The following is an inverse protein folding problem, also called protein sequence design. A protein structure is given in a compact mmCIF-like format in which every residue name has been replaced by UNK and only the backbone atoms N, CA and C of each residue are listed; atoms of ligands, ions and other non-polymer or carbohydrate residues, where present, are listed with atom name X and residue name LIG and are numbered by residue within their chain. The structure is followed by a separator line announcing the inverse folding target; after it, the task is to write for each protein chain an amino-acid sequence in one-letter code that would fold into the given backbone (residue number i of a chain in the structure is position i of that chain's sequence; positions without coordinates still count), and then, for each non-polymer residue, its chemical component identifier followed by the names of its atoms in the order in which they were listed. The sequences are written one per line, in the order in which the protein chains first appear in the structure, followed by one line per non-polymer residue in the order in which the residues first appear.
data_IF_180882632029
#
_entry.id   IF_180882632029
#
_cell.length_a   1.000
_cell.length_b   1.000
_cell.length_c   1.000
_cell.angle_alpha   90.00
_cell.angle_beta   90.00
_cell.angle_gamma   90.00
#
_symmetry.space_group_name_H-M   'P 1'
#
loop_
_entity.id
_entity.type
_entity.pdbx_description
1 polymer ?
#
# COMPACT_ATOMS: atom_id res chain seq x y z
N UNK A 1 25.09 -9.85 0.07
CA UNK A 1 26.03 -9.47 -0.84
C UNK A 1 25.54 -7.66 -0.03
N UNK A 2 25.89 -6.64 -0.23
CA UNK A 2 25.69 -4.87 -0.10
C UNK A 2 24.85 -4.71 -1.03
N UNK A 3 23.87 -3.76 -0.86
CA UNK A 3 22.62 -3.14 -1.59
C UNK A 3 22.93 -1.50 -1.60
N UNK A 4 22.88 -0.95 -2.44
CA UNK A 4 22.53 0.74 -2.51
C UNK A 4 21.36 0.82 -1.24
N UNK A 5 22.05 1.53 -0.37
CA UNK A 5 21.10 2.10 0.81
C UNK A 5 20.25 3.17 0.50
N UNK A 6 18.63 2.89 0.57
CA UNK A 6 17.40 4.01 -0.11
C UNK A 6 17.34 5.03 1.40
N UNK A 7 17.11 6.14 0.44
CA UNK A 7 16.57 7.18 1.72
C UNK A 7 15.62 8.21 0.55
N UNK A 8 15.40 9.02 1.69
CA UNK A 8 14.22 10.36 1.47
C UNK A 8 14.59 10.90 0.31
N UNK A 9 13.53 11.11 -1.29
CA UNK A 9 13.97 11.49 -2.21
C UNK A 9 14.66 10.28 -3.19
N UNK A 10 14.85 9.02 -2.93
CA UNK A 10 15.43 8.10 -3.91
C UNK A 10 14.35 7.67 -4.96
N UNK A 11 14.99 7.66 -6.46
CA UNK A 11 13.75 7.11 -7.22
C UNK A 11 12.97 5.99 -7.06
N UNK A 12 11.79 6.01 -7.67
CA UNK A 12 11.05 4.81 -7.37
C UNK A 12 10.11 4.59 -8.85
N UNK A 13 9.62 3.57 -9.55
CA UNK A 13 9.54 2.91 -9.94
C UNK A 13 8.03 3.49 -10.72
N UNK A 14 6.88 4.28 -10.25
CA UNK A 14 5.90 4.97 -10.46
C UNK A 14 5.92 6.20 -10.16
N UNK A 15 5.31 7.21 -10.34
CA UNK A 15 4.45 8.27 -10.08
C UNK A 15 4.29 8.73 -8.82
N UNK A 16 4.74 9.33 -7.47
CA UNK A 16 6.10 10.72 -7.74
C UNK A 16 7.15 9.56 -8.06
N UNK A 17 8.18 9.92 -8.72
CA UNK A 17 9.29 9.16 -9.04
C UNK A 17 9.76 9.08 -8.12
N UNK A 18 10.17 9.39 -6.70
CA UNK A 18 10.83 8.95 -5.36
C UNK A 18 10.10 8.94 -4.43
N UNK A 19 10.85 8.43 -3.30
CA UNK A 19 10.83 8.45 -2.42
C UNK A 19 10.13 9.46 -1.75
N UNK A 20 8.25 9.19 -1.26
CA UNK A 20 7.83 11.03 -1.04
C UNK A 20 6.92 10.53 0.25
N UNK A 21 7.12 11.76 1.19
CA UNK A 21 6.09 11.57 2.61
C UNK A 21 7.09 11.65 3.81
N UNK A 22 8.02 10.62 4.50
CA UNK A 22 8.74 10.55 5.18
C UNK A 22 7.78 10.06 6.42
N UNK A 23 8.71 10.21 7.41
CA UNK A 23 9.88 11.24 7.85
C UNK A 23 11.41 11.10 7.38
N UNK A 24 11.79 9.92 7.76
CA UNK A 24 12.49 9.55 7.31
C UNK A 24 13.55 9.30 8.57
N UNK A 25 14.55 8.60 8.65
CA UNK A 25 15.21 8.74 9.69
C UNK A 25 16.08 9.62 10.35
N UNK A 26 15.41 10.29 11.30
CA UNK A 26 15.76 11.70 11.87
C UNK A 26 17.04 12.05 13.25
N UNK A 27 18.40 10.72 12.83
CA UNK A 27 19.21 10.66 13.04
C UNK A 27 20.16 10.29 12.61
N UNK A 28 20.10 9.40 11.69
CA UNK A 28 21.17 8.34 10.71
C UNK A 28 20.93 8.84 9.10
N UNK A 29 21.79 9.56 8.50
CA UNK A 29 21.94 10.26 7.62
C UNK A 29 22.68 9.31 6.78
N UNK A 30 22.44 9.28 5.63
CA UNK A 30 22.97 8.42 4.55
C UNK A 30 23.40 9.35 3.17
N UNK A 31 24.99 9.37 2.73
CA UNK A 31 25.03 10.32 1.80
C UNK A 31 24.18 11.44 2.04
N UNK A 32 24.08 12.18 3.26
CA UNK A 32 23.58 13.36 3.43
C UNK A 32 21.68 13.54 3.73
N UNK A 33 21.22 12.44 3.48
CA UNK A 33 19.76 12.55 3.44
C UNK A 33 19.45 11.62 4.53
N UNK A 34 17.87 11.93 4.76
CA UNK A 34 17.70 10.88 5.68
C UNK A 34 17.56 9.35 5.63
N UNK A 35 17.79 8.29 6.41
CA UNK A 35 17.60 6.70 5.61
C UNK A 35 16.25 6.65 5.75
N UNK A 36 15.84 5.28 4.67
CA UNK A 36 14.63 5.14 4.52
C UNK A 36 14.39 3.88 5.46
N UNK A 37 13.32 3.73 6.22
CA UNK A 37 13.27 2.67 7.07
C UNK A 37 11.83 1.51 6.79
N UNK A 38 12.03 0.18 6.76
CA UNK A 38 10.62 -0.19 5.82
C UNK A 38 9.74 -1.11 7.66
N UNK A 39 8.63 -1.73 6.70
CA UNK A 39 8.27 -2.69 8.44
C UNK A 39 9.17 -3.72 8.34
N UNK A 40 8.88 -4.11 9.62
CA UNK A 40 8.94 -5.39 10.28
C UNK A 40 8.22 -6.46 9.35
N UNK A 41 9.02 -7.53 9.24
CA UNK A 41 8.96 -9.16 8.47
C UNK A 41 7.27 -9.63 8.82
N UNK A 42 6.42 -8.91 10.18
CA UNK A 42 5.66 -10.13 10.34
C UNK A 42 4.32 -8.72 10.16
N UNK A 43 4.60 -7.48 9.75
CA UNK A 43 3.72 -6.28 9.10
C UNK A 43 3.96 -6.30 7.87
N UNK A 44 4.99 -6.94 7.14
CA UNK A 44 5.12 -7.31 5.77
C UNK A 44 4.34 -8.49 5.30
N UNK A 45 4.09 -9.18 5.77
CA UNK A 45 3.79 -10.41 5.53
C UNK A 45 2.48 -10.01 6.19
N UNK A 46 1.62 -9.35 6.96
CA UNK A 46 0.29 -9.08 6.85
C UNK A 46 -0.29 -7.89 5.70
N UNK A 47 0.52 -7.23 5.38
CA UNK A 47 0.37 -6.08 4.53
C UNK A 47 0.05 -6.90 2.82
N UNK A 48 1.12 -8.07 2.70
CA UNK A 48 1.25 -8.58 1.64
C UNK A 48 0.17 -9.72 1.08
N UNK A 49 -0.54 -10.42 2.35
CA UNK A 49 -1.76 -11.21 2.40
C UNK A 49 -2.80 -10.23 2.00
N UNK A 50 -3.32 -9.10 2.80
CA UNK A 50 -4.41 -8.19 2.53
C UNK A 50 -4.13 -7.41 0.68
N UNK A 51 -2.61 -7.31 0.25
CA UNK A 51 -3.12 -7.07 -0.68
C UNK A 51 -3.26 -7.97 -2.29
N UNK A 52 -2.93 -9.25 -1.56
CA UNK A 52 -3.23 -10.29 -2.71
C UNK A 52 -5.23 -10.46 -2.63
N UNK A 53 -5.41 -10.13 -1.30
CA UNK A 53 -7.07 -10.40 -1.00
C UNK A 53 -7.46 -9.06 -1.86
N UNK A 54 -6.87 -7.78 -2.04
CA UNK A 54 -7.24 -6.60 -2.18
C UNK A 54 -7.38 -6.40 -3.96
N UNK A 55 -6.71 -7.06 -4.37
CA UNK A 55 -6.41 -7.36 -6.27
C UNK A 55 -7.22 -8.22 -6.08
N UNK A 56 -7.30 -9.67 -5.53
CA UNK A 56 -8.82 -10.42 -6.05
C UNK A 56 -9.50 -9.59 -6.02
N UNK A 57 -10.44 -9.04 -5.07
CA UNK A 57 -11.93 -8.46 -4.67
C UNK A 57 -11.77 -7.30 -5.67
N UNK A 58 -10.73 -6.73 -6.35
CA UNK A 58 -10.75 -5.39 -7.49
C UNK A 58 -11.41 -6.19 -8.59
N UNK A 59 -10.42 -7.27 -9.37
CA UNK A 59 -10.31 -8.19 -10.31
C UNK A 59 -11.85 -8.60 -10.47
N UNK A 60 -11.78 -9.10 -9.50
CA UNK A 60 -13.49 -9.46 -9.28
C UNK A 60 -14.73 -8.34 -9.97
N UNK A 61 -14.52 -7.31 -9.04
CA UNK A 61 -15.15 -5.85 -9.98
C UNK A 61 -15.51 -5.45 -11.27
N UNK A 62 -14.09 -5.63 -11.51
CA UNK A 62 -13.81 -5.24 -13.01
C UNK A 62 -14.20 -6.34 -13.82
N UNK A 63 -14.46 -7.73 -13.51
CA UNK A 63 -14.24 -8.77 -14.42
C UNK A 63 -16.53 -8.56 -14.51
N UNK A 64 -17.09 -8.29 -12.91
CA UNK A 64 -18.18 -7.80 -13.37
C UNK A 64 -18.82 -6.66 -13.99
N UNK A 65 -18.34 -5.13 -14.20
CA UNK A 65 -18.18 -4.44 -14.99
C UNK A 65 -18.04 -4.92 -16.57
N UNK A 66 -16.67 -5.92 -17.04
CA UNK A 66 -16.59 -5.71 -18.13
C UNK A 66 -17.75 -6.75 -18.66
N UNK A 67 -18.61 -7.72 -17.95
CA UNK A 67 -19.28 -8.51 -18.27
C UNK A 67 -20.87 -7.72 -18.59
N UNK A 68 -20.95 -6.37 -17.86
CA UNK A 68 -22.62 -5.95 -18.27
C UNK A 68 -22.37 -5.00 -19.08
N UNK A 69 -23.79 -5.21 -19.86
CA UNK A 69 -23.70 -4.10 -20.84
C UNK A 69 -25.51 -3.59 -20.61
N UNK A 70 -25.45 -2.63 -21.29
CA UNK A 70 -26.62 -1.74 -21.74
C UNK A 70 -27.37 -1.31 -20.70
N UNK A 71 -28.37 -1.19 -19.90
CA UNK A 71 -28.54 -0.50 -18.84
C UNK A 71 -27.71 -1.06 -17.35
N UNK A 72 -27.79 -2.15 -17.43
CA UNK A 72 -26.67 -2.41 -16.44
C UNK A 72 -25.57 -1.75 -16.37
N UNK A 73 -24.78 -1.53 -17.38
CA UNK A 73 -23.23 -1.22 -17.39
C UNK A 73 -22.82 0.28 -16.29
N UNK A 74 -23.84 1.27 -16.34
CA UNK A 74 -23.69 1.90 -15.20
C UNK A 74 -23.78 1.60 -13.74
N UNK A 75 -24.67 0.46 -13.02
CA UNK A 75 -24.85 0.16 -12.35
C UNK A 75 -23.35 -0.54 -11.39
N UNK A 76 -22.97 -1.49 -12.38
CA UNK A 76 -21.83 -2.24 -12.43
C UNK A 76 -20.68 -1.47 -12.37
N UNK A 77 -20.60 -0.14 -13.07
CA UNK A 77 -19.46 0.67 -13.04
C UNK A 77 -19.22 1.58 -11.80
N UNK A 78 -20.43 1.94 -11.50
CA UNK A 78 -20.31 2.44 -9.66
C UNK A 78 -20.31 1.68 -8.54
N UNK A 79 -20.33 0.29 -9.14
CA UNK A 79 -20.05 -0.61 -7.81
C UNK A 79 -18.60 -1.19 -7.88
N UNK A 80 -18.25 -1.45 -9.37
CA UNK A 80 -16.48 -1.54 -9.42
C UNK A 80 -15.78 -0.34 -8.50
N UNK A 81 -15.97 1.16 -8.75
CA UNK A 81 -15.54 1.99 -8.40
C UNK A 81 -15.94 2.10 -6.62
N UNK A 82 -16.39 1.75 -6.50
CA UNK A 82 -16.96 2.02 -5.12
C UNK A 82 -15.72 0.74 -4.17
N UNK A 83 -16.00 -0.20 -4.77
CA UNK A 83 -15.51 -1.84 -4.42
C UNK A 83 -13.57 -0.99 -4.30
N UNK A 84 -13.62 -0.47 -5.28
CA UNK A 84 -12.06 0.21 -5.21
C UNK A 84 -11.56 1.50 -4.59
N UNK A 85 -13.03 2.14 -3.84
CA UNK A 85 -12.59 2.97 -2.97
C UNK A 85 -12.52 2.44 -1.81
N UNK A 86 -13.32 1.45 -1.29
CA UNK A 86 -13.23 1.00 -0.05
C UNK A 86 -12.29 -0.02 0.37
N UNK A 87 -11.54 -0.59 -0.75
CA UNK A 87 -10.12 -0.78 -0.80
C UNK A 87 -8.88 -0.59 -0.61
N UNK A 88 -8.77 0.45 -1.54
CA UNK A 88 -8.00 1.80 -1.17
C UNK A 88 -8.48 1.97 0.52
N UNK A 89 -9.34 2.54 0.83
CA UNK A 89 -9.81 3.19 2.39
C UNK A 89 -9.09 1.82 3.70
N UNK A 90 -9.46 0.94 3.31
CA UNK A 90 -8.84 -0.36 4.10
C UNK A 90 -7.66 -0.40 3.99
N UNK A 91 -6.68 -0.70 3.27
CA UNK A 91 -5.36 -0.84 2.81
C UNK A 91 -4.81 0.52 3.37
N UNK A 92 -5.20 1.74 2.85
CA UNK A 92 -4.27 2.96 3.73
C UNK A 92 -4.36 3.09 4.84
N UNK A 93 -5.62 2.47 5.59
CA UNK A 93 -5.30 2.40 7.39
C UNK A 93 -4.86 1.31 8.10
N UNK A 94 -4.77 0.69 6.80
CA UNK A 94 -4.02 -0.45 7.09
C UNK A 94 -2.21 -0.38 7.47
N UNK A 95 -1.97 0.40 6.62
CA UNK A 95 -0.47 0.90 5.76
C UNK A 95 -0.22 1.99 7.00
N UNK A 96 -1.14 2.85 6.89
CA UNK A 96 -1.01 3.92 8.11
C UNK A 96 -0.78 3.86 9.47
N UNK A 97 -1.28 2.25 10.24
CA UNK A 97 -1.71 2.07 11.12
C UNK A 97 -0.23 0.83 11.68
N UNK A 98 0.30 0.45 10.65
CA UNK A 98 1.42 -0.36 10.58
C UNK A 98 2.77 0.24 10.39
N UNK A 99 2.60 1.72 9.93
CA UNK A 99 3.24 2.78 9.69
C UNK A 99 3.82 3.17 11.62
N UNK A 100 2.71 4.00 12.20
CA UNK A 100 2.19 4.33 13.28
C UNK A 100 3.28 3.51 14.62
N UNK A 101 2.90 1.57 14.22
CA UNK A 101 3.22 0.54 15.27
C UNK A 101 4.42 0.49 15.15
N UNK A 102 4.79 0.78 13.97
CA UNK A 102 6.38 1.03 13.36
C UNK A 102 7.53 1.31 15.08
N UNK A 103 7.21 2.15 16.01
CA UNK A 103 7.53 3.16 17.24
C UNK A 103 7.78 2.06 18.34
N UNK A 104 6.63 0.68 18.21
CA UNK A 104 6.48 0.12 19.20
C UNK A 104 7.90 -1.17 18.97
N UNK A 105 7.75 -1.44 17.34
CA UNK A 105 8.85 -2.54 17.22
C UNK A 105 9.88 -2.01 17.04
N UNK A 106 10.40 -0.97 16.70
CA UNK A 106 11.88 0.05 16.58
C UNK A 106 12.31 0.03 18.01
N UNK A 107 11.31 0.33 19.18
CA UNK A 107 11.73 0.23 20.59
C UNK A 107 12.01 -1.15 20.96
N UNK A 108 11.40 -2.03 20.90
CA UNK A 108 11.65 -3.59 21.08
C UNK A 108 12.66 -3.99 20.63
N UNK A 109 13.23 -3.41 19.44
CA UNK A 109 14.99 -4.00 19.32
C UNK A 109 15.60 -2.80 19.38
N UNK A 110 15.57 -1.92 20.15
CA UNK A 110 16.89 -1.26 21.28
C UNK A 110 16.77 0.32 20.58
N UNK A 111 15.95 0.64 19.33
CA UNK A 111 15.64 1.75 18.99
C UNK A 111 14.88 2.89 19.64
N UNK A 112 15.20 4.00 19.25
CA UNK A 112 14.20 4.91 19.47
C UNK A 112 12.63 5.06 19.34
N UNK A 113 12.21 4.30 19.51
CA UNK A 113 10.53 4.37 18.95
C UNK A 113 10.26 5.11 17.65
N UNK A 114 11.01 4.71 16.49
CA UNK A 114 10.80 5.23 15.34
C UNK A 114 9.88 4.98 14.33
N UNK A 115 9.62 5.46 13.37
CA UNK A 115 7.87 5.33 12.61
C UNK A 115 8.77 4.72 11.29
N UNK A 116 7.87 3.67 10.21
CA UNK A 116 8.34 3.72 9.73
C UNK A 116 8.13 4.32 8.50
N UNK A 117 8.58 4.11 7.60
CA UNK A 117 8.97 5.60 6.27
C UNK A 117 7.81 4.88 5.32
N UNK A 118 6.79 6.43 5.19
CA UNK A 118 5.28 6.06 4.29
C UNK A 118 5.81 6.60 2.92
N UNK A 119 5.74 6.18 1.97
CA UNK A 119 5.48 6.61 0.39
C UNK A 119 4.09 7.21 0.33
N UNK A 120 4.11 8.47 -0.55
CA UNK A 120 3.19 8.91 -0.69
C UNK A 120 3.13 8.94 -2.26
N UNK A 121 2.01 7.37 -2.97
CA UNK A 121 1.88 7.52 -4.06
C UNK A 121 0.53 8.02 -4.88
N UNK A 122 0.42 9.05 -5.63
CA UNK A 122 -0.33 9.68 -6.14
C UNK A 122 -0.99 9.37 -8.00
N UNK A 123 0.03 8.46 -7.91
CA UNK A 123 -0.03 7.45 -9.59
C UNK A 123 -1.75 7.25 -9.93
N UNK A 124 -2.44 7.86 -10.69
CA UNK A 124 -3.98 7.18 -10.72
C UNK A 124 -4.28 5.60 -11.29
N UNK A 125 -4.60 5.14 -10.72
CA UNK A 125 -5.19 3.91 -11.27
C UNK A 125 -6.94 4.93 -11.27
N UNK A 126 -7.51 4.43 -12.25
CA UNK A 126 -9.09 5.28 -12.19
C UNK A 126 -9.45 5.05 -11.31
N UNK A 127 -9.69 6.25 -10.32
CA UNK A 127 -10.22 7.00 -9.04
C UNK A 127 -10.99 5.93 -8.30
N UNK A 128 -10.00 5.85 -7.07
CA UNK A 128 -9.01 6.75 -6.12
C UNK A 128 -7.36 6.11 -6.65
N UNK A 129 -6.43 7.15 -6.50
CA UNK A 129 -5.12 6.94 -6.82
C UNK A 129 -4.20 5.73 -5.61
N UNK A 130 -3.27 5.22 -5.81
CA UNK A 130 -2.62 4.17 -5.62
C UNK A 130 -2.55 4.16 -3.59
N UNK A 131 -2.17 5.57 -3.16
CA UNK A 131 -2.49 5.69 -1.97
C UNK A 131 -1.02 5.47 -1.13
N UNK A 132 -1.22 5.28 0.35
CA UNK A 132 0.07 5.19 1.06
C UNK A 132 0.73 4.55 0.59
N UNK A 133 2.07 4.22 0.91
CA UNK A 133 2.79 3.06 0.73
C UNK A 133 3.73 2.64 1.36
N UNK A 134 4.32 1.54 2.04
CA UNK A 134 5.23 0.98 2.81
C UNK A 134 6.23 0.15 1.57
N UNK A 135 7.20 0.11 2.64
CA UNK A 135 8.87 -0.98 1.98
C UNK A 135 8.76 -2.24 3.02
N UNK A 136 7.98 -3.30 2.16
CA UNK A 136 7.78 -4.39 2.83
C UNK A 136 9.09 -5.93 2.62
N UNK A 137 10.39 -5.36 2.28
CA UNK A 137 11.62 -6.29 1.87
C UNK A 137 13.14 -4.94 2.45
N UNK A 138 12.70 -5.17 3.24
CA UNK A 138 13.86 -3.95 3.30
C UNK A 138 14.97 -5.18 4.35
N UNK A 139 16.08 -4.69 5.03
CA UNK A 139 17.06 -5.37 5.57
C UNK A 139 16.89 -6.60 6.87
N UNK A 140 17.17 -7.21 6.63
CA UNK A 140 16.46 -8.41 7.59
C UNK A 140 18.29 -8.62 8.49
N UNK A 141 19.03 -7.90 8.27
CA UNK A 141 20.33 -7.77 9.38
C UNK A 141 20.68 -6.56 9.64
N UNK A 142 19.89 -5.44 8.86
CA UNK A 142 20.72 -3.94 9.44
C UNK A 142 19.61 -3.44 9.69
N UNK A 143 19.03 -2.46 10.92
CA UNK A 143 17.89 -1.90 11.53
C UNK A 143 18.71 -0.09 11.63
N UNK A 144 18.20 0.73 11.34
CA UNK A 144 18.25 2.10 11.68
C UNK A 144 17.02 2.53 12.53
N UNK A 145 17.32 2.79 13.42
CA UNK A 145 16.05 3.08 14.96
C UNK A 145 15.67 1.98 14.85
N UNK A 146 15.88 0.51 15.27
CA UNK A 146 15.21 -0.41 15.23
C UNK A 146 14.41 -0.91 14.34
N UNK A 147 14.28 -0.50 13.13
CA UNK A 147 13.52 -0.69 11.95
C UNK A 147 14.12 -1.02 10.54
N UNK A 148 14.08 -2.01 9.71
CA UNK A 148 14.25 -2.69 8.49
C UNK A 148 14.98 -1.50 8.06
N UNK A 149 16.30 -1.63 7.17
CA UNK A 149 17.13 -0.54 6.89
C UNK A 149 16.86 -0.56 5.04
N UNK A 150 16.04 0.27 4.37
CA UNK A 150 15.95 0.13 3.03
C UNK A 150 16.88 0.21 1.81
N UNK A 151 17.14 -0.78 0.46
CA UNK A 151 17.82 -0.58 -0.09
C UNK A 151 17.21 -0.40 -1.16
N UNK A 152 18.13 0.13 -2.52
CA UNK A 152 17.68 -0.14 -4.22
C UNK A 152 16.90 -1.49 -4.14
N UNK A 153 16.27 -1.85 -4.95
CA UNK A 153 15.52 -2.53 -5.17
C UNK A 153 14.56 -3.65 -4.99
N UNK A 154 14.44 -2.68 -3.45
CA UNK A 154 13.33 -2.87 -2.17
C UNK A 154 11.88 -2.29 -2.79
N UNK A 155 10.75 -3.37 -2.02
CA UNK A 155 9.25 -3.27 -2.81
C UNK A 155 8.89 -2.51 -2.06
N UNK A 156 8.20 -0.80 -2.68
CA UNK A 156 6.71 -0.24 -1.74
C UNK A 156 5.45 -0.99 -2.15
N UNK A 157 5.33 -1.84 -1.09
CA UNK A 157 3.47 -1.97 -1.02
C UNK A 157 2.55 -0.66 -0.47
N UNK A 158 2.17 -0.55 -1.94
CA UNK A 158 0.98 0.34 -2.16
C UNK A 158 -0.23 0.38 -1.82
N UNK A 159 -1.43 1.00 -1.24
CA UNK A 159 -2.47 0.75 -0.97
C UNK A 159 -3.14 -0.06 -2.05
N UNK A 160 -3.23 0.75 -3.28
CA UNK A 160 -3.52 0.14 -4.45
C UNK A 160 -2.29 0.34 -5.38
N UNK A 161 -2.45 -0.62 -6.79
CA UNK A 161 -1.87 -0.98 -7.88
C UNK A 161 -0.49 -1.56 -8.16
N UNK A 162 0.29 -1.87 -8.74
CA UNK A 162 1.55 -2.53 -8.91
C UNK A 162 2.72 -2.44 -8.31
N UNK A 163 3.18 -3.59 -7.56
CA UNK A 163 4.77 -3.16 -6.81
C UNK A 163 5.07 -1.74 -7.56
N UNK A 164 5.97 -0.61 -6.42
CA UNK A 164 6.47 0.04 -6.84
C UNK A 164 8.13 -0.23 -6.57
N UNK A 165 8.48 -0.09 -7.10
CA UNK A 165 10.36 -0.13 -7.01
C UNK A 165 11.58 0.83 -6.37
N UNK A 166 12.51 0.49 -5.55
CA UNK A 166 12.98 1.78 -5.19
C UNK A 166 14.08 1.58 -6.59
N UNK A 167 14.22 2.38 -7.35
CA UNK A 167 15.26 1.90 -8.64
C UNK A 167 16.59 2.24 -8.17
N UNK A 168 16.70 3.39 -7.62
CA UNK A 168 18.30 3.89 -6.86
C UNK A 168 18.39 3.83 -5.28
N UNK A 169 19.73 3.96 -4.90
CA UNK A 169 20.02 3.99 -3.82
C UNK A 169 20.71 5.08 -3.55
N UNK A 170 21.68 5.51 -2.08
CA UNK A 170 23.28 5.71 -2.32
C UNK A 170 24.37 4.93 -2.46
N UNK A 171 24.68 5.64 -3.67
CA UNK A 171 26.18 4.96 -4.44
C UNK A 171 27.43 4.67 -3.11
N UNK A 172 27.10 5.19 -2.27
CA UNK A 172 28.62 5.47 -1.43
C UNK A 172 28.48 4.35 -0.34
N UNK A 173 26.77 4.01 0.13
CA UNK A 173 26.62 3.31 1.20
C UNK A 173 26.19 2.31 0.84
N UNK A 174 26.75 1.34 1.26
CA UNK A 174 26.16 -0.62 0.86
C UNK A 174 25.73 -1.12 2.21
N UNK A 175 24.38 -1.46 2.51
CA UNK A 175 23.51 -1.96 3.39
C UNK A 175 23.42 -3.77 3.15
N UNK A 176 24.10 -4.29 4.32
CA UNK A 176 23.71 -5.70 3.82
C UNK A 176 22.43 -6.06 4.05
N UNK A 177 22.27 -7.17 3.13
CA UNK A 177 20.67 -7.60 2.59
C UNK A 177 20.73 -8.72 3.14
N UNK A 178 19.94 -9.66 4.31
CA UNK A 178 20.21 -11.22 4.67
C UNK A 178 18.80 -11.70 3.08
N UNK A 179 18.58 -12.92 3.72
CA UNK A 179 17.82 -13.64 3.22
C UNK A 179 16.16 -12.57 3.40
N UNK A 180 15.22 -12.96 2.46
CA UNK A 180 13.56 -12.64 2.76
C UNK A 180 13.17 -13.03 4.47
N UNK A 181 12.79 -12.54 5.46
CA UNK A 181 12.38 -13.37 6.55
C UNK A 181 11.08 -13.66 5.72
N UNK A 182 10.91 -15.53 5.99
CA UNK A 182 9.57 -15.74 5.99
C UNK A 182 9.22 -15.80 7.13
N UNK A 183 7.62 -15.34 7.59
CA UNK A 183 7.03 -15.16 8.62
C UNK A 183 5.75 -15.69 8.54
N UNK A 184 4.78 -16.45 8.58
CA UNK A 184 3.34 -16.79 8.70
C UNK A 184 2.65 -16.04 9.77
N UNK A 185 1.14 -15.38 8.86
CA UNK A 185 0.69 -14.66 9.87
C UNK A 185 -0.48 -14.62 9.22
N UNK A 186 -1.21 -14.81 10.63
CA UNK A 186 -3.02 -15.05 10.32
C UNK A 186 -3.68 -13.63 10.05
N UNK A 187 -3.68 -13.46 8.73
CA UNK A 187 -4.36 -11.65 8.10
C UNK A 187 -6.02 -12.32 8.19
N UNK A 188 -6.47 -13.26 8.31
CA UNK A 188 -8.32 -13.81 8.02
C UNK A 188 -8.59 -13.25 8.62
N UNK A 189 -8.91 -11.96 9.87
CA UNK A 189 -9.81 -11.69 10.33
C UNK A 189 -10.21 -10.07 9.08
N UNK A 190 -8.68 -9.61 9.19
CA UNK A 190 -7.98 -8.31 8.24
C UNK A 190 -9.05 -8.67 6.99
N UNK A 191 -8.69 -9.83 6.51
CA UNK A 191 -9.75 -9.84 4.81
C UNK A 191 -10.70 -10.16 4.87
N UNK A 192 -11.72 -10.93 6.23
CA UNK A 192 -13.19 -11.08 6.00
C UNK A 192 -13.94 -9.20 6.21
N UNK A 193 -12.93 -8.74 6.70
CA UNK A 193 -13.39 -6.82 7.25
C UNK A 193 -13.12 -6.38 5.94
N UNK A 194 -12.11 -6.18 5.34
CA UNK A 194 -11.80 -5.73 3.81
C UNK A 194 -13.11 -6.31 2.81
N UNK A 195 -13.45 -7.53 2.64
CA UNK A 195 -14.58 -8.39 1.92
C UNK A 195 -15.91 -7.18 2.50
N UNK A 196 -16.27 -7.60 3.51
CA UNK A 196 -17.19 -7.19 3.95
C UNK A 196 -17.67 -5.52 3.64
N UNK A 197 -15.91 -4.64 3.59
CA UNK A 197 -16.94 -3.44 3.79
C UNK A 197 -16.63 -3.18 2.26
N UNK A 198 -15.72 -3.97 1.03
CA UNK A 198 -15.90 -3.87 -0.56
C UNK A 198 -17.62 -4.44 -0.63
N UNK A 199 -18.42 -5.15 -0.16
CA UNK A 199 -19.65 -5.76 -0.69
C UNK A 199 -20.70 -4.67 -0.24
N UNK A 200 -20.26 -4.19 0.86
CA UNK A 200 -21.48 -3.07 1.35
C UNK A 200 -21.37 -1.95 0.82
N UNK A 201 -19.92 -1.58 0.07
CA UNK A 201 -19.76 -0.31 -0.65
C UNK A 201 -20.42 -0.21 -2.21
N UNK A 202 -20.10 -1.73 -2.56
CA UNK A 202 -21.11 -1.99 -3.61
C UNK A 202 -22.25 -1.95 -4.08
N UNK A 203 -22.38 -2.57 -3.28
CA UNK A 203 -24.24 -2.61 -2.60
C UNK A 203 -24.93 -1.31 -2.59
N UNK A 204 -24.31 -0.41 -2.13
CA UNK A 204 -24.93 0.87 -1.86
C UNK A 204 -24.62 1.58 -3.06
N UNK A 205 -23.50 1.58 -3.79
CA UNK A 205 -23.26 2.29 -5.30
C UNK A 205 -24.51 1.78 -6.35
N UNK A 206 -24.80 0.29 -6.39
CA UNK A 206 -25.61 -0.13 -6.91
C UNK A 206 -26.58 0.32 -7.11
N UNK A 207 -27.46 0.48 -5.92
CA UNK A 207 -28.99 0.82 -5.10
C UNK A 207 -29.14 2.34 -5.63
N UNK A 208 -27.73 3.08 -5.12
CA UNK A 208 -28.15 4.87 -5.52
C UNK A 208 -28.01 5.05 -7.52
N UNK A 209 -27.44 4.22 -8.32
CA UNK A 209 -27.59 4.29 -9.23
C UNK A 209 -28.35 3.80 -9.90
N UNK A 210 -28.76 2.60 -9.62
CA UNK A 210 -30.32 2.19 -9.92
C UNK A 210 -31.36 3.46 -9.35
N UNK A 211 -31.76 3.82 -8.88
CA UNK A 211 -32.48 4.51 -8.01
C UNK A 211 -32.25 5.93 -9.66
N UNK A 212 -31.66 6.32 -9.47
CA UNK A 212 -31.12 7.50 -10.76
C UNK A 212 -31.47 7.18 -11.73
N UNK A 213 -30.99 6.57 -12.28
CA UNK A 213 -31.72 5.78 -13.55
C UNK A 213 -33.15 5.56 -13.30
N UNK A 214 -34.04 5.27 -12.72
CA UNK A 214 -35.23 5.63 -12.75
C UNK A 214 -35.96 6.62 -12.21
N UNK A 215 -35.22 7.43 -11.40
CA UNK A 215 -35.71 8.91 -11.79
C UNK A 215 -35.33 9.78 -12.94
N UNK A 216 -34.46 9.42 -13.86
CA UNK A 216 -34.02 9.86 -15.29
C UNK A 216 -35.62 10.09 -16.17
N UNK A 217 -35.82 8.20 -15.88
CA UNK A 217 -36.82 7.46 -16.86
C UNK A 217 -38.24 7.77 -16.65
N UNK A 218 -38.13 8.39 -15.20
CA UNK A 218 -39.43 8.77 -14.82
C UNK A 218 -40.03 10.48 -15.38
N UNK A 219 -38.55 11.25 -15.02
CA UNK A 219 -38.26 12.80 -15.74
C UNK A 219 -38.44 12.86 -17.09
N UNK A 220 -38.53 11.96 -18.08
CA UNK A 220 -38.96 11.58 -19.46
C UNK A 220 -40.22 11.72 -20.27
N UNK A 221 -40.60 10.93 -19.45
CA UNK A 221 -42.46 10.55 -18.87
C UNK A 221 -43.35 11.77 -19.36
#
# INVERSE_FOLDING_TARGET
MGQFAARVGDPVAHLPPVLTGGPGSVNVLIGGKPAWRGVPAASAAALQAAKQASDTIINTAMAATAAAVGPAFPAAKAAEEATKAAVAGVMSSMISSMAASGAAAGAAAGGIGAMVDIHTCTTPLPIPPHGPGVVIDGSTSVLINGLPACVMGNTVLEALGPPNKIVMGCPTVLIGTGPAASVSVDASAAIANMEAQAKQAATQAKQKAEEEQKKKEQQKS
#
